data_IF_754618806986
#
_entry.id   IF_754618806986
#
_cell.length_a   1.000
_cell.length_b   1.000
_cell.length_c   1.000
_cell.angle_alpha   90.00
_cell.angle_beta   90.00
_cell.angle_gamma   90.00
#
_symmetry.space_group_name_H-M   'P 1'
#
loop_
_entity.id
_entity.type
_entity.pdbx_description
1 polymer ?
#
# COMPACT_ATOMS: atom_id res chain seq x y z
N UNK A 1 -57.41 -9.78 3.11
CA UNK A 1 -56.31 -10.01 2.74
C UNK A 1 -55.20 -9.51 3.32
N UNK A 2 -54.94 -9.86 4.65
CA UNK A 2 -53.43 -9.30 5.34
C UNK A 2 -52.20 -9.70 4.45
N UNK A 3 -51.60 -8.05 4.88
CA UNK A 3 -50.41 -7.95 3.81
C UNK A 3 -49.26 -8.33 4.94
N UNK A 4 -48.41 -9.33 5.06
CA UNK A 4 -47.43 -9.86 6.00
C UNK A 4 -46.21 -8.64 5.40
N UNK A 5 -45.98 -8.03 6.52
CA UNK A 5 -44.73 -7.08 6.82
C UNK A 5 -43.24 -8.15 6.60
N UNK A 6 -42.60 -7.40 5.51
CA UNK A 6 -41.36 -8.24 5.93
C UNK A 6 -40.95 -8.11 7.01
N UNK A 7 -40.21 -9.21 7.50
CA UNK A 7 -39.15 -9.50 8.53
C UNK A 7 -38.00 -8.41 8.59
N UNK A 8 -37.14 -8.30 10.11
CA UNK A 8 -36.20 -7.68 10.27
C UNK A 8 -35.06 -8.26 9.12
N UNK A 9 -34.48 -7.70 8.31
CA UNK A 9 -33.03 -8.19 7.55
C UNK A 9 -32.14 -8.19 8.64
N UNK A 10 -31.91 -9.36 8.47
CA UNK A 10 -30.56 -9.35 9.61
C UNK A 10 -29.53 -9.03 8.49
N UNK A 11 -29.55 -7.57 9.84
CA UNK A 11 -27.62 -6.98 9.33
C UNK A 11 -26.30 -8.27 8.64
N UNK A 12 -25.51 -8.28 7.46
CA UNK A 12 -24.80 -8.99 7.37
C UNK A 12 -23.85 -8.84 8.29
N UNK A 13 -23.15 -9.94 8.99
CA UNK A 13 -22.52 -10.40 9.78
C UNK A 13 -21.43 -9.55 9.89
N UNK A 14 -20.64 -8.96 10.29
CA UNK A 14 -19.17 -8.19 10.19
C UNK A 14 -18.63 -9.03 9.52
N UNK A 15 -17.72 -8.91 8.46
CA UNK A 15 -16.22 -9.70 8.55
C UNK A 15 -15.22 -10.43 8.82
N UNK A 16 -14.99 -11.43 9.76
CA UNK A 16 -13.88 -11.33 10.22
C UNK A 16 -12.42 -10.66 10.55
N UNK A 17 -12.59 -11.34 9.29
CA UNK A 17 -10.86 -10.16 8.66
C UNK A 17 -11.01 -8.51 8.95
N UNK A 18 -12.14 -8.28 9.19
CA UNK A 18 -12.32 -6.34 9.89
C UNK A 18 -12.13 -5.98 10.67
N UNK A 19 -12.69 -6.98 11.59
CA UNK A 19 -12.73 -6.86 12.94
C UNK A 19 -11.38 -6.15 13.84
N UNK A 20 -10.00 -6.47 13.30
CA UNK A 20 -8.71 -6.28 14.22
C UNK A 20 -9.00 -5.08 13.59
N UNK A 21 -9.43 -4.62 12.29
CA UNK A 21 -8.44 -3.50 11.33
C UNK A 21 -9.43 -1.77 11.29
N UNK A 22 -10.38 -2.70 11.50
CA UNK A 22 -11.86 -2.07 11.44
C UNK A 22 -11.40 0.13 11.94
N UNK A 23 -10.86 -0.42 13.37
CA UNK A 23 -10.36 1.05 14.25
C UNK A 23 -9.15 1.67 13.27
N UNK A 24 -8.29 1.44 12.54
CA UNK A 24 -7.69 1.78 11.31
C UNK A 24 -8.23 2.59 10.34
N UNK A 25 -9.55 2.01 9.75
CA UNK A 25 -10.20 2.51 8.48
C UNK A 25 -11.15 3.38 9.13
N UNK A 26 -11.83 3.76 10.72
CA UNK A 26 -12.19 4.47 11.23
C UNK A 26 -11.31 5.56 11.38
N UNK A 27 -10.45 5.68 12.02
CA UNK A 27 -9.47 6.85 12.30
C UNK A 27 -9.04 7.53 10.65
N UNK A 28 -8.38 6.65 9.57
CA UNK A 28 -8.39 7.14 8.81
C UNK A 28 -9.64 8.13 8.11
N UNK A 29 -10.53 8.02 8.10
CA UNK A 29 -12.18 8.33 7.29
C UNK A 29 -12.30 9.61 8.27
N UNK A 30 -11.83 9.60 9.94
CA UNK A 30 -12.21 10.72 10.42
C UNK A 30 -11.46 11.96 10.79
N UNK A 31 -9.91 11.23 10.31
CA UNK A 31 -9.12 12.09 10.33
C UNK A 31 -8.63 12.58 9.15
N UNK A 32 -8.93 12.38 8.10
CA UNK A 32 -8.96 12.69 6.67
C UNK A 32 -7.40 12.82 6.38
N UNK A 33 -6.46 11.81 6.07
CA UNK A 33 -4.70 12.33 6.60
C UNK A 33 -4.40 12.70 5.21
N UNK A 34 -3.73 13.41 5.09
CA UNK A 34 -2.88 13.81 3.76
C UNK A 34 -2.29 13.08 3.70
N UNK A 35 -2.11 12.63 2.24
CA UNK A 35 -0.92 11.83 2.08
C UNK A 35 -0.01 12.45 0.74
N UNK A 36 1.35 12.66 1.21
CA UNK A 36 2.23 12.87 -0.12
C UNK A 36 2.70 11.84 -0.97
N UNK A 37 2.02 11.28 -2.01
CA UNK A 37 2.87 10.62 -3.09
C UNK A 37 3.68 10.57 -4.07
N UNK A 38 4.47 10.94 -4.31
CA UNK A 38 6.01 10.38 -5.43
C UNK A 38 5.66 8.76 -5.93
N UNK A 39 4.47 9.19 -7.26
CA UNK A 39 3.88 7.91 -7.51
C UNK A 39 4.13 7.57 -8.78
N UNK A 40 4.34 6.30 -9.59
CA UNK A 40 4.25 6.23 -10.97
C UNK A 40 3.15 7.05 -11.59
N UNK A 41 3.39 7.55 -12.88
CA UNK A 41 2.71 8.47 -13.57
C UNK A 41 1.19 7.77 -14.20
N UNK A 42 1.39 6.08 -14.13
CA UNK A 42 0.74 5.17 -15.27
C UNK A 42 -0.72 5.22 -13.63
N UNK A 43 -0.09 5.31 -12.39
CA UNK A 43 -1.27 5.14 -11.36
C UNK A 43 -1.72 6.48 -10.48
N UNK A 44 -0.71 7.10 -10.81
CA UNK A 44 -1.50 8.58 -10.78
C UNK A 44 -2.98 8.54 -10.48
N UNK A 45 -3.94 8.52 -11.25
CA UNK A 45 -5.41 8.92 -10.85
C UNK A 45 -5.75 7.29 -10.17
N UNK A 46 -5.73 6.12 -10.13
CA UNK A 46 -6.11 4.89 -9.06
C UNK A 46 -5.20 5.40 -7.81
N UNK A 47 -4.37 5.94 -7.48
CA UNK A 47 -3.69 6.12 -5.85
C UNK A 47 -4.92 7.28 -5.88
N UNK A 48 -4.84 8.34 -6.40
CA UNK A 48 -5.52 9.90 -5.69
C UNK A 48 -6.79 9.38 -5.57
N UNK A 49 -7.84 8.16 -6.78
CA UNK A 49 -8.96 8.34 -6.42
C UNK A 49 -9.79 6.82 -5.45
N UNK A 50 -8.46 5.91 -5.06
CA UNK A 50 -8.49 5.38 -4.22
C UNK A 50 -8.48 5.73 -2.60
N UNK A 51 -7.11 7.01 -2.69
CA UNK A 51 -7.09 7.75 -1.13
C UNK A 51 -8.84 8.36 -0.70
N UNK A 52 -8.96 9.16 -2.06
CA UNK A 52 -10.43 10.19 -1.78
C UNK A 52 -11.20 8.92 -1.71
N UNK A 53 -11.25 7.57 -2.22
CA UNK A 53 -12.62 6.81 -1.61
C UNK A 53 -12.10 6.64 -0.25
N UNK A 54 -11.49 5.80 0.06
CA UNK A 54 -10.77 5.62 1.16
C UNK A 54 -11.44 6.79 2.88
N UNK A 55 -11.07 8.08 1.94
CA UNK A 55 -11.47 9.25 3.17
C UNK A 55 -10.25 9.73 3.41
N UNK A 56 -9.40 9.81 2.96
CA UNK A 56 -7.51 10.54 3.23
C UNK A 56 -7.67 11.45 1.76
N UNK A 57 -6.50 12.54 1.81
CA UNK A 57 -6.41 13.84 1.07
C UNK A 57 -5.25 12.62 0.83
N UNK A 58 -5.03 12.84 -1.10
CA UNK A 58 -3.87 12.80 -2.02
C UNK A 58 -3.16 14.51 -1.92
N UNK A 59 -1.84 14.01 -1.96
CA UNK A 59 -1.20 15.40 -2.51
C UNK A 59 -0.48 14.76 -3.58
N UNK A 60 0.37 15.21 -4.51
CA UNK A 60 1.20 14.83 -5.84
C UNK A 60 2.36 15.74 -6.31
N UNK A 61 3.56 15.38 -5.99
CA UNK A 61 4.30 16.03 -6.30
C UNK A 61 5.88 15.46 -6.05
N UNK A 62 6.15 15.47 -7.41
CA UNK A 62 7.86 15.20 -7.57
C UNK A 62 9.02 15.92 -7.86
N UNK A 63 8.90 17.28 -7.99
CA UNK A 63 10.05 17.93 -7.88
C UNK A 63 10.92 18.26 -6.85
N UNK A 64 12.39 18.79 -6.74
CA UNK A 64 13.32 18.55 -6.12
C UNK A 64 12.68 20.28 -4.94
N UNK A 65 11.93 20.81 -6.08
CA UNK A 65 12.13 22.52 -5.51
C UNK A 65 10.74 22.50 -5.06
N UNK A 66 9.56 21.51 -5.06
CA UNK A 66 8.16 21.63 -4.27
C UNK A 66 7.86 20.16 -3.33
N UNK A 67 8.50 19.15 -4.09
CA UNK A 67 8.09 18.14 -3.08
C UNK A 67 8.48 18.03 -1.58
N UNK A 68 9.74 18.09 -1.35
CA UNK A 68 10.44 18.31 0.29
C UNK A 68 9.63 19.65 1.00
N UNK A 69 8.89 21.01 0.06
CA UNK A 69 8.70 21.49 0.99
C UNK A 69 6.90 21.24 1.41
N UNK A 70 5.93 20.27 0.20
CA UNK A 70 4.64 19.79 0.54
C UNK A 70 4.85 18.59 1.58
N UNK A 71 6.14 17.46 1.74
CA UNK A 71 5.95 17.05 2.56
C UNK A 71 6.08 17.31 4.10
N UNK A 72 6.37 18.47 4.34
CA UNK A 72 6.29 19.27 5.81
C UNK A 72 4.60 19.76 6.63
N UNK A 73 3.63 19.83 5.44
CA UNK A 73 2.67 19.62 5.39
C UNK A 73 1.84 18.08 5.22
N UNK A 74 2.60 17.48 5.20
CA UNK A 74 1.75 15.94 5.09
C UNK A 74 1.59 15.49 6.09
N UNK A 75 0.67 14.34 6.70
CA UNK A 75 0.76 13.15 7.56
C UNK A 75 1.45 12.28 7.68
N UNK A 76 1.63 11.85 6.16
CA UNK A 76 2.64 10.72 5.66
C UNK A 76 3.11 10.57 4.38
N UNK A 77 3.79 9.87 3.82
CA UNK A 77 4.37 10.07 2.39
C UNK A 77 4.45 8.72 2.09
N UNK A 78 4.47 8.83 0.84
CA UNK A 78 3.99 7.43 -0.20
C UNK A 78 5.41 7.25 -1.64
N UNK A 79 6.48 6.95 -1.04
CA UNK A 79 7.28 6.62 -2.59
C UNK A 79 6.92 5.67 -3.00
N UNK A 80 6.87 5.15 -3.98
CA UNK A 80 6.61 4.38 -5.11
C UNK A 80 7.90 4.61 -6.60
N UNK A 81 8.54 3.54 -6.44
CA UNK A 81 9.54 3.55 -7.68
C UNK A 81 9.22 3.32 -9.26
N UNK A 82 7.67 3.17 -9.51
CA UNK A 82 7.40 3.12 -11.18
C UNK A 82 7.46 3.78 -11.26
N UNK A 83 7.65 4.05 -12.97
CA UNK A 83 7.63 5.02 -13.66
C UNK A 83 8.94 6.08 -13.20
N UNK A 84 10.26 6.03 -13.17
CA UNK A 84 10.69 6.88 -12.10
C UNK A 84 11.29 8.18 -13.28
N UNK A 85 10.76 8.90 -13.22
CA UNK A 85 11.14 10.62 -13.63
C UNK A 85 12.46 11.05 -13.28
N UNK A 86 12.94 11.76 -14.18
CA UNK A 86 14.37 12.99 -13.98
C UNK A 86 13.89 13.74 -12.47
N UNK A 87 12.76 14.27 -12.16
CA UNK A 87 12.48 15.25 -11.48
C UNK A 87 12.32 14.03 -10.24
N UNK A 88 12.01 13.21 -10.31
CA UNK A 88 11.59 12.17 -9.13
C UNK A 88 12.89 11.55 -8.56
N UNK A 89 13.51 11.13 -9.31
CA UNK A 89 15.07 10.45 -9.18
C UNK A 89 15.69 12.11 -8.10
N UNK A 90 15.58 13.19 -7.98
CA UNK A 90 16.21 13.86 -7.67
C UNK A 90 15.03 14.24 -6.56
N UNK A 91 13.77 14.44 -6.42
CA UNK A 91 13.13 14.69 -5.37
C UNK A 91 12.96 14.42 -4.29
N UNK A 92 12.91 12.81 -4.98
CA UNK A 92 12.67 11.73 -4.06
C UNK A 92 13.42 11.76 -3.01
N UNK A 93 15.36 11.14 -2.67
CA UNK A 93 15.97 11.68 -1.61
C UNK A 93 15.92 12.99 -0.58
N UNK A 94 15.49 13.99 -1.73
CA UNK A 94 15.78 15.21 -0.59
C UNK A 94 14.11 15.28 0.00
N UNK A 95 13.30 14.73 -0.36
CA UNK A 95 11.28 14.39 0.00
C UNK A 95 11.96 13.49 1.35
N UNK A 96 12.34 12.34 1.44
CA UNK A 96 12.55 11.20 2.15
C UNK A 96 13.16 11.97 3.78
N UNK A 97 14.85 13.02 3.32
CA UNK A 97 14.83 13.88 3.78
C UNK A 97 14.58 14.51 4.85
N UNK A 98 13.49 15.61 4.31
CA UNK A 98 12.41 16.17 5.25
C UNK A 98 11.37 15.00 6.09
N UNK A 99 10.77 13.86 5.59
CA UNK A 99 10.30 13.10 6.37
C UNK A 99 10.61 12.74 7.55
N UNK A 100 11.91 12.01 7.55
CA UNK A 100 13.01 11.53 8.50
C UNK A 100 13.13 12.66 9.62
N UNK A 101 13.49 13.96 9.03
CA UNK A 101 13.86 15.25 9.82
C UNK A 101 12.36 15.32 10.97
N UNK A 102 11.78 15.46 10.09
CA UNK A 102 10.28 16.13 10.81
C UNK A 102 9.81 14.40 11.30
N UNK A 103 10.02 13.40 11.73
CA UNK A 103 9.85 12.48 12.17
C UNK A 103 8.09 11.97 11.70
N UNK A 104 8.16 12.27 10.10
CA UNK A 104 6.51 11.97 9.27
C UNK A 104 6.96 10.32 9.16
N UNK A 105 5.87 9.48 9.36
CA UNK A 105 5.48 8.14 8.72
C UNK A 105 5.73 8.38 6.98
N UNK A 106 6.64 7.40 6.79
CA UNK A 106 6.85 6.99 5.19
C UNK A 106 6.84 5.29 4.96
N UNK A 107 6.19 5.17 3.41
CA UNK A 107 6.35 3.93 2.80
C UNK A 107 7.16 3.80 1.77
N UNK A 108 7.63 2.79 1.72
CA UNK A 108 8.71 2.94 0.26
C UNK A 108 7.88 1.15 -0.69
N UNK A 109 7.15 1.56 -1.42
CA UNK A 109 7.05 1.20 -2.64
C UNK A 109 8.16 0.79 -3.78
N UNK A 110 9.34 -0.30 -3.68
CA UNK A 110 10.56 -0.28 -4.49
C UNK A 110 10.20 -0.64 -6.17
N UNK A 111 8.61 -0.55 -6.57
CA UNK A 111 8.19 -1.23 -7.53
C UNK A 111 9.31 -1.48 -8.78
N UNK A 112 9.19 -2.90 -9.47
CA UNK A 112 10.06 -3.16 -10.38
C UNK A 112 11.52 -2.87 -10.38
N UNK A 113 12.06 -3.32 -8.75
CA UNK A 113 13.52 -2.94 -8.71
C UNK A 113 14.63 -4.62 -9.31
N UNK A 114 15.37 -4.90 -9.26
CA UNK A 114 16.28 -6.25 -9.61
C UNK A 114 16.93 -5.74 -10.71
N UNK A 115 16.48 -6.05 -11.86
CA UNK A 115 16.92 -5.72 -13.40
C UNK A 115 17.03 -4.10 -13.60
N UNK A 116 16.67 -3.14 -13.11
CA UNK A 116 16.58 -2.03 -12.99
C UNK A 116 18.08 -1.12 -12.88
N UNK A 117 18.83 -0.45 -13.66
CA UNK A 117 20.11 -0.16 -12.97
C UNK A 117 20.10 1.60 -12.21
N UNK A 118 18.92 2.10 -12.14
CA UNK A 118 18.92 3.70 -11.65
C UNK A 118 17.88 2.70 -10.36
N UNK A 119 16.81 2.46 -10.43
CA UNK A 119 15.90 2.17 -9.14
C UNK A 119 16.42 1.22 -8.42
N UNK A 120 16.90 -0.09 -8.52
CA UNK A 120 17.72 -1.05 -7.78
C UNK A 120 18.39 -0.54 -6.32
N UNK A 121 19.71 0.46 -6.68
CA UNK A 121 20.58 1.24 -6.01
C UNK A 121 19.83 2.35 -4.92
N UNK A 122 18.71 2.84 -5.85
CA UNK A 122 17.94 4.33 -4.78
C UNK A 122 17.02 3.25 -4.28
N UNK A 123 16.59 2.25 -4.27
CA UNK A 123 15.56 1.63 -3.08
C UNK A 123 16.36 0.94 -2.58
N UNK A 124 17.65 0.55 -2.36
CA UNK A 124 18.53 -0.02 -1.33
C UNK A 124 19.51 1.27 -0.45
N UNK A 125 19.31 2.38 -1.27
CA UNK A 125 19.76 3.75 -0.57
C UNK A 125 18.60 3.98 0.50
N UNK A 126 17.50 4.05 0.23
CA UNK A 126 16.29 4.47 0.59
C UNK A 126 15.79 3.98 2.18
N UNK A 127 15.91 2.56 1.81
CA UNK A 127 15.96 1.47 2.90
C UNK A 127 16.42 1.93 4.33
N UNK A 128 18.23 2.66 3.55
CA UNK A 128 19.05 3.01 5.47
C UNK A 128 18.49 4.22 5.54
N UNK A 129 17.43 4.93 5.42
CA UNK A 129 16.54 6.17 5.63
C UNK A 129 15.48 5.39 6.72
N UNK A 130 15.05 4.34 7.00
CA UNK A 130 14.11 3.59 7.53
C UNK A 130 12.58 3.91 7.26
N UNK A 131 11.93 3.43 6.00
CA UNK A 131 10.55 3.56 6.39
C UNK A 131 10.09 2.86 7.28
N UNK A 132 8.92 3.58 7.50
CA UNK A 132 7.96 3.12 8.27
C UNK A 132 7.44 1.52 7.93
N UNK A 133 7.05 1.55 6.38
CA UNK A 133 6.71 0.09 5.93
C UNK A 133 7.36 0.29 4.89
N UNK A 134 7.64 -1.12 4.34
CA UNK A 134 8.08 -1.22 2.72
C UNK A 134 7.37 -2.36 2.05
N UNK A 135 6.54 -1.95 1.51
CA UNK A 135 5.74 -2.65 0.60
C UNK A 135 6.04 -3.12 -0.93
N UNK A 136 6.13 -4.81 -1.47
CA UNK A 136 6.50 -5.00 -2.07
C UNK A 136 6.09 -6.09 -2.74
N UNK A 137 5.99 -6.79 -3.70
CA UNK A 137 5.91 -8.34 -4.34
C UNK A 137 7.63 -8.92 -3.82
N UNK A 138 6.96 -10.83 -3.71
CA UNK A 138 8.40 -11.09 -3.41
C UNK A 138 9.54 -11.31 -3.82
N UNK A 139 9.41 -10.80 -5.55
CA UNK A 139 11.06 -10.44 -6.44
C UNK A 139 11.44 -9.52 -6.02
N UNK A 140 10.89 -8.31 -5.54
CA UNK A 140 10.91 -7.12 -5.57
C UNK A 140 12.22 -7.25 -3.85
N UNK A 141 11.50 -8.02 -2.95
CA UNK A 141 11.60 -7.77 -1.53
C UNK A 141 13.31 -8.69 -1.44
N UNK A 142 13.13 -10.06 -2.19
CA UNK A 142 14.23 -10.69 -2.80
C UNK A 142 15.49 -9.63 -3.35
N UNK A 143 15.14 -8.75 -3.73
CA UNK A 143 15.78 -7.75 -5.16
C UNK A 143 16.89 -6.96 -3.81
N UNK A 144 15.65 -6.27 -2.92
CA UNK A 144 15.84 -5.26 -1.77
C UNK A 144 16.81 -6.09 -1.20
N UNK A 145 16.80 -6.93 -0.35
CA UNK A 145 17.13 -8.19 0.36
C UNK A 145 18.73 -8.05 -0.39
N UNK A 146 19.26 -7.84 -1.67
CA UNK A 146 20.16 -8.75 -1.76
C UNK A 146 20.26 -9.86 -2.28
N UNK A 147 19.03 -11.27 -1.63
CA UNK A 147 19.33 -12.38 -1.90
C UNK A 147 18.89 -12.86 -3.52
N UNK A 148 18.24 -12.18 -4.08
CA UNK A 148 18.18 -13.05 -5.44
C UNK A 148 18.10 -11.56 -6.56
N UNK A 149 17.95 -12.11 -7.49
CA UNK A 149 18.29 -10.73 -9.24
C UNK A 149 17.29 -10.05 -9.26
N UNK A 150 15.80 -10.06 -8.91
CA UNK A 150 14.51 -9.97 -9.47
C UNK A 150 13.49 -10.17 -10.06
N UNK A 151 12.67 -10.09 -10.30
CA UNK A 151 11.80 -10.65 -11.47
C UNK A 151 11.13 -9.67 -12.67
N UNK A 152 10.72 -10.21 -13.73
CA UNK A 152 10.92 -9.71 -15.11
C UNK A 152 9.04 -8.78 -15.02
N UNK A 153 9.01 -7.78 -13.78
CA UNK A 153 7.81 -7.08 -13.41
C UNK A 153 7.32 -7.86 -12.29
N UNK A 154 5.83 -7.41 -12.14
CA UNK A 154 5.10 -8.20 -10.83
C UNK A 154 4.89 -9.79 -10.81
N UNK A 155 4.75 -10.47 -11.80
CA UNK A 155 5.24 -11.56 -11.81
C UNK A 155 6.27 -12.46 -10.94
N UNK A 156 6.23 -13.03 -10.35
CA UNK A 156 7.02 -13.69 -8.97
C UNK A 156 7.02 -15.52 -9.24
N UNK A 157 8.36 -15.77 -9.62
CA UNK A 157 8.76 -17.13 -9.81
C UNK A 157 9.29 -17.34 -8.16
N UNK A 158 9.57 -16.73 -7.39
CA UNK A 158 10.35 -17.00 -5.86
C UNK A 158 9.32 -17.59 -5.29
N UNK A 159 9.65 -18.39 -4.07
CA UNK A 159 9.41 -19.23 -3.45
C UNK A 159 8.61 -18.33 -1.80
N UNK A 160 7.69 -18.76 -1.39
CA UNK A 160 7.00 -17.64 -0.43
C UNK A 160 7.78 -17.86 0.81
N UNK A 161 8.95 -19.07 0.62
CA UNK A 161 9.75 -19.04 1.75
C UNK A 161 10.70 -18.22 1.90
N UNK A 162 11.18 -17.90 0.61
CA UNK A 162 12.69 -16.97 0.05
C UNK A 162 12.21 -15.71 0.19
N UNK A 163 11.39 -15.24 -0.06
CA UNK A 163 10.29 -14.04 0.14
C UNK A 163 10.02 -13.62 1.33
N UNK A 164 9.62 -14.21 2.47
CA UNK A 164 9.60 -14.42 4.20
C UNK A 164 10.75 -14.10 5.04
N UNK A 165 11.87 -14.51 4.18
CA UNK A 165 13.57 -14.52 5.40
C UNK A 165 13.75 -12.88 4.55
N UNK A 166 13.52 -12.59 3.19
CA UNK A 166 13.88 -11.21 2.59
C UNK A 166 13.09 -10.40 3.10
N UNK A 167 11.61 -10.56 3.10
CA UNK A 167 11.15 -9.58 4.29
C UNK A 167 11.40 -9.39 5.77
N UNK A 168 11.76 -10.61 6.20
CA UNK A 168 12.78 -10.41 7.70
C UNK A 168 13.56 -9.72 7.92
N UNK A 169 14.52 -9.95 6.80
CA UNK A 169 15.83 -9.35 6.57
C UNK A 169 15.69 -7.63 6.74
N UNK A 170 14.81 -7.34 5.69
CA UNK A 170 14.50 -5.70 5.54
C UNK A 170 13.73 -5.26 6.29
N UNK A 171 12.64 -6.12 7.40
CA UNK A 171 12.03 -5.64 8.84
C UNK A 171 12.90 -5.29 9.92
N UNK A 172 13.84 -6.46 9.93
CA UNK A 172 15.16 -5.90 11.11
C UNK A 172 16.16 -4.57 10.83
N UNK A 173 16.22 -4.36 9.24
CA UNK A 173 17.03 -3.35 8.66
C UNK A 173 16.25 -2.17 9.17
N UNK A 174 15.23 -1.71 8.68
CA UNK A 174 14.64 -0.70 8.78
C UNK A 174 13.67 -0.36 10.53
N UNK A 175 13.72 -1.66 10.77
CA UNK A 175 12.94 -1.26 12.21
C UNK A 175 11.28 -1.02 12.06
N UNK A 176 10.72 -1.30 11.04
CA UNK A 176 9.33 -0.96 10.79
C UNK A 176 9.14 -2.25 9.85
N UNK A 177 7.51 -2.18 9.31
CA UNK A 177 7.06 -3.60 9.04
C UNK A 177 7.53 -3.80 7.30
N UNK A 178 6.93 -4.72 6.69
CA UNK A 178 7.13 -5.14 5.57
C UNK A 178 5.22 -5.86 5.08
N UNK A 179 5.16 -5.34 4.11
CA UNK A 179 3.90 -6.24 3.30
C UNK A 179 4.33 -6.86 2.29
N UNK A 180 4.03 -8.27 1.96
CA UNK A 180 4.33 -8.81 0.74
C UNK A 180 3.48 -8.76 0.23
N UNK A 181 2.86 -8.59 -0.97
CA UNK A 181 1.86 -9.05 -2.31
C UNK A 181 2.40 -10.33 -2.98
N UNK A 182 0.54 -11.36 -3.19
CA UNK A 182 1.30 -12.26 -3.64
C UNK A 182 -0.20 -12.87 -3.23
N UNK A 183 -0.39 -14.14 -3.85
CA UNK A 183 -1.82 -15.22 -3.79
C UNK A 183 -2.37 -14.91 -2.57
N UNK A 184 -1.75 -15.15 -1.62
CA UNK A 184 -1.72 -14.80 0.37
C UNK A 184 -0.85 -14.17 0.43
N UNK A 185 -0.95 -12.99 0.64
CA UNK A 185 -0.21 -11.74 1.28
C UNK A 185 0.24 -12.21 2.90
N UNK A 186 1.25 -11.51 3.16
CA UNK A 186 2.44 -11.64 4.19
C UNK A 186 2.52 -10.05 4.96
N UNK A 187 2.39 -9.68 5.98
CA UNK A 187 2.63 -8.36 6.67
C UNK A 187 3.09 -8.83 7.74
N UNK A 188 4.77 -8.56 8.07
CA UNK A 188 5.28 -8.72 8.79
C UNK A 188 6.18 -7.52 9.58
N UNK A 189 6.55 -8.25 10.75
CA UNK A 189 8.04 -6.86 11.37
C UNK A 189 8.53 -7.88 12.06
N UNK A 190 9.60 -7.22 12.93
CA UNK A 190 10.79 -8.44 13.64
C UNK A 190 10.53 -9.26 14.44
N UNK A 191 8.91 -9.04 14.81
CA UNK A 191 8.46 -10.21 16.17
C UNK A 191 7.19 -11.13 15.30
N UNK A 192 6.23 -10.24 14.80
CA UNK A 192 5.04 -10.28 14.31
C UNK A 192 4.75 -10.75 12.74
N UNK A 193 4.08 -12.13 12.38
CA UNK A 193 3.43 -12.21 10.86
C UNK A 193 2.02 -11.98 10.99
N UNK A 194 1.19 -11.77 9.64
CA UNK A 194 -0.08 -12.57 9.98
C UNK A 194 -0.08 -12.45 7.95
N UNK A 195 -0.94 -13.23 7.80
CA UNK A 195 -1.35 -13.99 6.40
C UNK A 195 -2.38 -13.72 5.92
N UNK A 196 -2.95 -12.52 4.91
CA UNK A 196 -3.80 -12.46 4.58
C UNK A 196 -4.21 -13.36 3.20
N UNK A 197 -5.44 -13.99 3.51
CA UNK A 197 -5.68 -15.45 2.17
C UNK A 197 -7.31 -14.35 1.69
N UNK A 198 -7.11 -13.41 1.50
CA UNK A 198 -7.88 -12.56 1.00
C UNK A 198 -7.92 -12.12 -0.69
N UNK A 199 -8.59 -11.28 -1.19
CA UNK A 199 -8.22 -10.45 -2.19
C UNK A 199 -8.90 -11.25 -3.84
N UNK A 200 -8.72 -10.61 -4.88
CA UNK A 200 -9.09 -10.89 -6.11
C UNK A 200 -7.93 -11.37 -7.36
N UNK A 201 -8.00 -11.86 -7.96
CA UNK A 201 -7.09 -12.03 -9.31
C UNK A 201 -6.76 -11.44 -10.07
N UNK A 202 -8.40 -10.27 -9.99
CA UNK A 202 -8.31 -9.52 -10.77
C UNK A 202 -7.45 -8.03 -10.45
N UNK A 203 -7.51 -7.72 -9.31
CA UNK A 203 -6.30 -6.73 -8.72
C UNK A 203 -4.84 -6.70 -9.08
N UNK A 204 -4.17 -7.96 -10.07
CA UNK A 204 -3.02 -7.84 -10.55
C UNK A 204 -3.46 -7.34 -11.89
N UNK A 205 -4.83 -7.40 -12.43
CA UNK A 205 -5.26 -7.22 -13.82
C UNK A 205 -5.56 -5.76 -14.15
N UNK A 206 -5.44 -4.66 -12.93
CA UNK A 206 -5.62 -3.61 -13.03
C UNK A 206 -4.50 -2.70 -12.80
N UNK A 207 -3.65 -2.11 -13.70
CA UNK A 207 -2.91 -1.21 -13.46
C UNK A 207 -2.87 0.08 -12.03
N UNK A 208 -2.17 -0.06 -11.30
CA UNK A 208 -1.77 0.66 -9.99
C UNK A 208 -2.40 0.58 -8.72
N UNK A 209 -2.89 -0.82 -8.68
CA UNK A 209 -3.48 -1.15 -7.84
C UNK A 209 -2.74 -1.58 -6.37
N UNK A 210 -1.15 -2.18 -6.49
CA UNK A 210 -0.49 -2.33 -5.92
C UNK A 210 -0.04 -0.67 -5.26
N UNK A 211 0.22 0.10 -6.62
CA UNK A 211 0.48 1.23 -6.06
C UNK A 211 -0.11 2.36 -5.33
N UNK A 212 -1.81 1.68 -4.90
CA UNK A 212 -2.44 2.16 -4.05
C UNK A 212 -2.63 1.68 -2.71
N UNK A 213 -2.05 0.73 -2.75
CA UNK A 213 -1.90 -0.38 -1.46
C UNK A 213 -0.33 0.05 -0.44
N UNK A 214 0.01 0.51 -1.55
CA UNK A 214 1.23 1.68 -0.95
C UNK A 214 1.00 2.64 -0.13
N UNK A 215 -0.15 3.37 -1.21
CA UNK A 215 -0.48 4.73 -0.81
C UNK A 215 -1.59 4.88 0.40
N UNK A 216 -2.25 3.88 0.51
CA UNK A 216 -3.13 3.21 2.12
C UNK A 216 -2.56 2.88 2.87
N UNK A 217 -1.34 2.30 2.73
CA UNK A 217 -0.45 1.63 4.17
C UNK A 217 -0.12 2.81 4.23
N UNK A 218 0.22 4.36 3.98
CA UNK A 218 0.80 5.33 4.34
C UNK A 218 -0.33 6.09 4.39
N UNK A 219 -1.37 6.35 4.44
CA UNK A 219 -2.78 6.53 5.55
C UNK A 219 -2.91 6.15 6.56
N UNK A 220 -2.80 4.92 6.61
CA UNK A 220 -2.72 4.00 7.89
C UNK A 220 -2.14 4.36 8.67
N UNK A 221 -0.41 4.40 8.11
CA UNK A 221 0.34 5.22 9.37
C UNK A 221 0.40 6.22 10.02
N UNK A 222 -0.15 7.34 9.19
CA UNK A 222 -0.91 8.48 9.20
C UNK A 222 -1.45 8.73 10.74
N UNK A 223 -2.09 7.62 10.94
CA UNK A 223 -3.09 7.65 11.99
C UNK A 223 -2.94 6.63 12.81
N UNK A 224 -2.13 5.45 13.19
CA UNK A 224 -2.43 4.58 13.90
C UNK A 224 -0.52 4.12 13.85
N UNK A 225 0.23 4.31 15.07
CA UNK A 225 1.68 4.47 15.46
C UNK A 225 2.31 2.83 15.32
N UNK A 226 1.45 1.48 15.02
CA UNK A 226 2.50 0.73 14.98
C UNK A 226 2.38 0.43 13.70
N UNK A 227 3.54 -0.05 13.22
CA UNK A 227 3.98 -0.54 11.17
C UNK A 227 2.94 -1.76 11.21
N UNK A 228 2.82 -2.24 11.87
CA UNK A 228 2.26 -3.68 11.41
C UNK A 228 0.86 -3.64 11.65
N UNK A 229 0.56 -3.21 12.13
CA UNK A 229 -0.99 -2.76 12.27
C UNK A 229 -1.65 -2.28 11.27
N UNK A 230 -1.00 -0.85 11.02
CA UNK A 230 -1.29 -0.36 9.73
C UNK A 230 -0.96 -0.52 8.76
N UNK A 231 0.03 -1.24 8.38
CA UNK A 231 0.51 -2.10 7.16
C UNK A 231 -0.47 -3.49 6.63
N UNK A 232 -0.73 -3.91 8.44
CA UNK A 232 -1.88 -5.06 8.01
C UNK A 232 -3.77 -4.94 7.56
N UNK A 233 -4.14 -3.23 8.19
CA UNK A 233 -5.16 -2.63 8.13
C UNK A 233 -5.38 -2.38 6.40
N UNK A 234 -4.06 -2.16 5.95
CA UNK A 234 -4.04 -1.19 4.72
C UNK A 234 -4.54 -2.57 3.47
N UNK A 235 -3.41 -3.88 3.34
CA UNK A 235 -3.51 -4.82 2.92
C UNK A 235 -4.97 -5.36 2.87
N UNK A 236 -5.87 -5.83 4.42
CA UNK A 236 -7.26 -6.14 4.59
C UNK A 236 -8.09 -5.39 4.32
N UNK A 237 -7.87 -3.88 4.06
CA UNK A 237 -8.64 -2.99 3.54
C UNK A 237 -9.02 -3.17 2.12
N UNK A 238 -7.94 -2.84 1.05
CA UNK A 238 -7.55 -3.38 -0.30
C UNK A 238 -8.43 -4.83 -0.86
N UNK A 239 -7.77 -5.72 0.31
CA UNK A 239 -8.20 -6.93 -0.21
C UNK A 239 -10.03 -7.40 -0.16
N UNK A 240 -10.26 -6.67 0.72
CA UNK A 240 -11.96 -7.03 1.20
C UNK A 240 -12.59 -6.12 -0.40
N UNK A 241 -12.15 -4.89 -0.20
CA UNK A 241 -12.50 -4.12 -1.29
C UNK A 241 -12.25 -5.01 -3.13
N UNK A 242 -11.08 -5.22 -2.94
CA UNK A 242 -11.11 -6.27 -3.78
C UNK A 242 -12.30 -7.27 -4.20
N UNK A 243 -12.19 -7.96 -3.09
CA UNK A 243 -13.40 -9.10 -3.61
C UNK A 243 -14.98 -8.73 -3.57
N UNK A 244 -15.28 -7.53 -2.98
CA UNK A 244 -16.42 -6.90 -3.02
C UNK A 244 -16.49 -6.16 -4.55
N UNK A 245 -15.82 -5.62 -5.14
CA UNK A 245 -15.26 -5.10 -6.54
C UNK A 245 -15.51 -6.40 -7.69
N UNK A 246 -15.01 -7.32 -7.54
CA UNK A 246 -15.71 -8.82 -8.45
C UNK A 246 -16.30 -9.68 -8.11
N UNK A 247 -16.95 -9.41 -7.11
CA UNK A 247 -18.74 -9.87 -7.25
C UNK A 247 -19.14 -9.03 -7.99
N UNK A 248 -18.81 -7.74 -8.23
CA UNK A 248 -19.59 -7.04 -9.36
C UNK A 248 -19.16 -7.19 -10.77
N UNK A 249 -18.09 -6.69 -10.78
CA UNK A 249 -17.34 -7.00 -12.21
C UNK A 249 -17.86 -7.93 -13.22
N UNK A 250 -17.53 -7.40 -14.48
CA UNK A 250 -17.70 -8.44 -15.45
C UNK A 250 -16.07 -8.51 -16.53
N UNK A 251 -15.27 -7.90 -15.73
CA UNK A 251 -14.11 -7.39 -16.08
C UNK A 251 -13.25 -6.81 -15.55
N UNK A 252 -11.59 -6.17 -15.98
CA UNK A 252 -11.29 -5.35 -15.11
C UNK A 252 -11.41 -3.92 -15.13
N UNK A 253 -12.18 -3.55 -16.59
CA UNK A 253 -12.55 -2.06 -16.32
C UNK A 253 -13.86 -1.96 -15.60
N UNK A 254 -14.77 -2.72 -15.56
CA UNK A 254 -15.47 -2.60 -14.45
C UNK A 254 -15.25 -2.52 -13.07
N UNK A 255 -14.37 -3.57 -12.93
CA UNK A 255 -13.85 -3.75 -11.41
C UNK A 255 -12.99 -2.72 -11.10
N UNK A 256 -11.84 -1.99 -11.94
CA UNK A 256 -11.75 -1.09 -11.47
C UNK A 256 -12.42 0.05 -11.10
N UNK A 257 -13.66 0.60 -11.28
CA UNK A 257 -14.40 1.21 -11.06
C UNK A 257 -15.14 0.65 -9.48
N UNK A 258 -15.76 -0.82 -9.23
CA UNK A 258 -16.14 -1.04 -8.37
C UNK A 258 -15.43 -0.79 -7.26
N UNK A 259 -13.98 -0.95 -7.31
CA UNK A 259 -13.03 -1.32 -6.59
C UNK A 259 -12.86 0.30 -5.24
N UNK A 260 -13.07 1.54 -6.31
CA UNK A 260 -13.77 2.67 -5.49
C UNK A 260 -14.54 2.39 -4.93
N UNK A 261 -15.47 2.08 -5.57
CA UNK A 261 -17.16 2.14 -4.66
C UNK A 261 -17.02 1.08 -2.98
N UNK A 262 -15.93 0.25 -3.68
CA UNK A 262 -15.95 -0.61 -2.17
C UNK A 262 -14.85 -0.16 -1.34
N UNK A 263 -13.93 0.36 -1.80
CA UNK A 263 -12.98 1.13 -0.68
C UNK A 263 -13.72 2.18 0.08
N UNK A 264 -14.66 2.91 -0.27
CA UNK A 264 -15.46 3.72 0.27
C UNK A 264 -16.49 2.80 1.25
N UNK A 265 -17.01 1.74 0.57
CA UNK A 265 -17.98 1.00 1.47
C UNK A 265 -17.46 -0.07 2.68
N UNK A 266 -16.01 -0.71 2.19
CA UNK A 266 -15.63 -1.41 3.32
C UNK A 266 -15.44 -0.97 4.97
N UNK A 267 -15.95 -1.33 5.73
CA UNK A 267 -15.85 -1.17 7.21
C UNK A 267 -17.01 0.19 7.44
N UNK A 268 -17.88 0.17 6.97
CA UNK A 268 -18.80 1.45 7.45
C UNK A 268 -20.08 0.68 7.59
#
# INVERSE_FOLDING_TARGET
MSAQRPGPSTAPSADPALAPVAPVLAAVREQAPLVHCLTATVSMAIVADGLLAAGARPMMTETAAEAPVVTTLADALSINLGTLSTDAMDGIPATVEVAVRDGRPWVLDPTAIGIAPVRTPLARQLVESRPTVVRGNASELLALAGTGPGGRGADSTDTAGAAADAAAQVARRTGGAVAVSGAVDLVLDARRQARVDRGSELLPRVTGTGCLLGALTAACTAVHPDPFEAALAATVWLDLAGEAAAARATGPGSFRMHLLDALDAVGR
#
